data_IF_520861964746
#
_entry.id   IF_520861964746
#
_cell.length_a   1.000
_cell.length_b   1.000
_cell.length_c   1.000
_cell.angle_alpha   90.00
_cell.angle_beta   90.00
_cell.angle_gamma   90.00
#
_symmetry.space_group_name_H-M   'P 1'
#
loop_
_entity.id
_entity.type
_entity.pdbx_description
1 polymer ?
#
# COMPACT_ATOMS: atom_id res chain seq x y z
N UNK A 1 30.36 77.14 -23.32
CA UNK A 1 31.16 77.33 -22.47
C UNK A 1 30.79 76.45 -21.86
N UNK A 2 31.77 74.86 -21.98
CA UNK A 2 33.26 74.83 -22.70
C UNK A 2 33.19 73.78 -23.13
N UNK A 3 33.71 73.14 -23.95
CA UNK A 3 34.40 71.76 -24.92
C UNK A 3 34.65 70.96 -24.65
N UNK A 4 34.65 69.88 -25.13
CA UNK A 4 35.38 68.61 -25.73
C UNK A 4 36.49 68.75 -25.58
N UNK A 5 36.98 67.32 -25.59
CA UNK A 5 36.66 65.96 -26.07
C UNK A 5 37.74 64.66 -25.33
N UNK A 6 37.46 63.36 -25.95
CA UNK A 6 38.48 62.32 -26.17
C UNK A 6 39.52 62.11 -26.01
N UNK A 7 40.27 61.18 -26.36
CA UNK A 7 41.13 60.38 -26.96
C UNK A 7 41.94 58.99 -26.20
N UNK A 8 41.67 57.61 -26.50
CA UNK A 8 42.47 56.84 -26.59
C UNK A 8 44.04 56.76 -26.61
N UNK A 9 44.38 55.61 -25.44
CA UNK A 9 44.94 54.47 -26.41
C UNK A 9 45.67 54.26 -26.12
N UNK A 10 46.41 52.99 -25.83
CA UNK A 10 47.67 52.28 -25.65
C UNK A 10 48.77 52.11 -25.01
N UNK A 11 49.74 51.24 -24.44
CA UNK A 11 49.84 49.49 -24.67
C UNK A 11 50.61 49.23 -23.92
N UNK A 12 50.22 47.84 -23.46
CA UNK A 12 50.96 46.40 -23.47
C UNK A 12 52.08 46.03 -22.27
N UNK A 13 52.07 45.46 -21.88
CA UNK A 13 52.84 44.29 -20.82
C UNK A 13 53.47 44.33 -19.65
N UNK A 14 53.88 43.58 -19.18
CA UNK A 14 53.69 42.14 -18.86
C UNK A 14 54.20 42.03 -17.03
N UNK A 15 53.51 40.75 -16.64
CA UNK A 15 54.02 40.24 -15.91
C UNK A 15 53.08 38.73 -15.57
N UNK A 16 54.38 37.65 -15.82
CA UNK A 16 53.67 36.28 -15.89
C UNK A 16 53.35 35.25 -14.11
N UNK A 17 51.96 35.21 -13.67
CA UNK A 17 51.95 34.59 -12.73
C UNK A 17 51.43 33.30 -13.50
N UNK A 18 52.02 32.53 -13.11
CA UNK A 18 51.57 30.73 -13.55
C UNK A 18 50.97 30.22 -12.32
N UNK A 19 49.57 30.30 -12.85
CA UNK A 19 48.71 29.76 -11.03
C UNK A 19 48.30 28.45 -11.86
N UNK A 20 48.73 26.95 -11.85
CA UNK A 20 48.54 25.78 -11.93
C UNK A 20 46.48 25.10 -12.55
N UNK A 21 46.28 24.54 -13.12
CA UNK A 21 45.34 24.08 -13.57
C UNK A 21 44.44 23.67 -12.16
N UNK A 22 43.60 24.27 -11.67
CA UNK A 22 42.53 23.70 -10.52
C UNK A 22 42.10 22.38 -11.11
N UNK A 23 42.86 21.22 -10.26
CA UNK A 23 41.94 20.19 -10.45
C UNK A 23 40.43 19.58 -10.40
N UNK A 24 40.20 19.36 -11.90
CA UNK A 24 39.10 18.69 -12.78
C UNK A 24 38.21 18.20 -11.23
N UNK A 25 36.71 18.56 -10.90
CA UNK A 25 36.15 18.64 -9.66
C UNK A 25 35.71 16.90 -10.28
N UNK A 26 35.57 15.86 -10.29
CA UNK A 26 35.08 14.57 -10.55
C UNK A 26 34.26 14.60 -10.37
N UNK A 27 33.12 14.67 -10.74
CA UNK A 27 31.64 15.12 -10.52
C UNK A 27 31.39 13.45 -10.85
N UNK A 28 31.04 12.99 -9.12
CA UNK A 28 31.18 11.54 -8.92
C UNK A 28 29.29 11.49 -9.01
N UNK A 29 28.82 11.00 -10.53
CA UNK A 29 27.94 10.54 -10.71
C UNK A 29 27.03 9.55 -9.72
N UNK A 30 26.73 10.10 -9.10
CA UNK A 30 25.97 9.76 -8.38
C UNK A 30 24.92 8.85 -8.82
N UNK A 31 24.97 7.31 -9.07
CA UNK A 31 24.01 6.44 -9.86
C UNK A 31 22.70 6.62 -9.65
N UNK A 32 21.57 7.04 -10.55
CA UNK A 32 20.36 7.12 -10.40
C UNK A 32 19.80 6.34 -9.63
N UNK A 33 18.98 6.35 -8.67
CA UNK A 33 18.22 5.34 -7.95
C UNK A 33 16.77 5.08 -8.61
N UNK A 34 16.55 4.01 -8.78
CA UNK A 34 15.49 4.09 -9.34
C UNK A 34 14.38 3.18 -8.21
N UNK A 35 13.11 3.61 -8.21
CA UNK A 35 12.46 3.76 -6.97
C UNK A 35 11.00 3.39 -7.54
N UNK A 36 9.75 2.65 -6.81
CA UNK A 36 9.10 2.20 -7.38
C UNK A 36 7.90 2.54 -6.41
N UNK A 37 7.45 4.06 -6.91
CA UNK A 37 6.19 4.03 -6.09
C UNK A 37 4.42 3.92 -7.27
N UNK A 38 3.48 3.27 -6.15
CA UNK A 38 2.22 3.08 -6.91
C UNK A 38 1.43 3.45 -6.73
N UNK A 39 0.29 4.11 -7.49
CA UNK A 39 -1.25 5.14 -6.91
C UNK A 39 -1.75 4.03 -6.36
N UNK A 40 -2.99 4.16 -5.52
CA UNK A 40 -3.86 2.73 -6.05
C UNK A 40 -5.22 3.08 -6.94
N UNK A 41 -5.37 3.76 -7.72
CA UNK A 41 -6.54 3.49 -8.78
C UNK A 41 -6.20 2.60 -9.54
N UNK A 42 -6.91 1.34 -9.75
CA UNK A 42 -6.92 0.19 -10.45
C UNK A 42 -8.60 0.03 -10.93
N UNK A 43 -8.86 0.39 -11.97
CA UNK A 43 -10.64 0.18 -12.19
C UNK A 43 -10.66 -0.69 -13.07
N UNK A 44 -9.61 -1.54 -13.54
CA UNK A 44 -9.96 -2.63 -14.18
C UNK A 44 -9.72 -4.14 -12.91
N UNK A 45 -8.91 -3.69 -11.83
CA UNK A 45 -8.92 -5.42 -10.80
C UNK A 45 -10.30 -5.75 -10.96
N UNK A 46 -10.20 -7.27 -10.56
CA UNK A 46 -11.17 -8.05 -9.79
C UNK A 46 -10.28 -8.20 -8.50
N UNK A 47 -11.35 -8.43 -7.61
CA UNK A 47 -11.36 -8.11 -6.32
C UNK A 47 -12.21 -8.64 -5.06
N UNK A 48 -11.26 -10.18 -5.31
CA UNK A 48 -12.31 -10.46 -3.47
C UNK A 48 -12.11 -10.16 -2.49
N UNK A 49 -13.03 -9.88 -1.51
CA UNK A 49 -13.43 -9.93 -0.32
C UNK A 49 -13.90 -11.05 0.31
N UNK A 50 -12.97 -11.91 1.45
CA UNK A 50 -13.28 -12.48 2.26
C UNK A 50 -13.40 -12.32 3.80
N UNK A 51 -14.63 -12.81 4.23
CA UNK A 51 -15.50 -11.86 5.32
C UNK A 51 -15.59 -12.98 6.60
N UNK A 52 -15.17 -12.67 8.13
CA UNK A 52 -16.07 -13.43 9.15
C UNK A 52 -17.57 -13.06 9.22
N UNK A 53 -18.33 -14.20 9.52
CA UNK A 53 -20.03 -13.67 10.07
C UNK A 53 -19.75 -13.40 11.46
N UNK A 54 -18.48 -14.26 12.33
CA UNK A 54 -18.60 -13.81 13.78
C UNK A 54 -18.14 -12.42 14.07
N UNK A 55 -18.67 -11.71 14.96
CA UNK A 55 -18.31 -10.21 15.59
C UNK A 55 -18.85 -9.45 14.16
N UNK A 56 -19.93 -9.95 13.43
CA UNK A 56 -20.80 -9.01 12.41
C UNK A 56 -20.94 -7.65 12.73
N UNK A 57 -21.45 -7.09 13.91
CA UNK A 57 -21.99 -5.72 14.43
C UNK A 57 -20.56 -4.97 13.96
N UNK A 58 -19.10 -5.50 14.09
CA UNK A 58 -18.00 -4.88 13.69
C UNK A 58 -17.88 -4.93 12.26
N UNK A 59 -17.79 -6.23 11.54
CA UNK A 59 -17.04 -6.47 10.40
C UNK A 59 -17.89 -5.75 9.17
N UNK A 60 -19.01 -5.89 9.51
CA UNK A 60 -20.11 -4.84 8.55
C UNK A 60 -19.88 -3.36 8.42
N UNK A 61 -19.15 -2.73 9.17
CA UNK A 61 -18.25 -1.25 8.92
C UNK A 61 -17.13 -1.57 8.10
N UNK A 62 -16.46 -2.87 8.61
CA UNK A 62 -14.98 -3.12 8.31
C UNK A 62 -15.35 -3.01 6.43
N UNK A 63 -16.54 -3.73 6.04
CA UNK A 63 -16.68 -4.17 5.01
C UNK A 63 -17.23 -3.35 4.20
N UNK A 64 -18.04 -2.18 4.43
CA UNK A 64 -18.46 -1.12 4.37
C UNK A 64 -17.28 -0.34 3.65
N UNK A 65 -16.17 0.07 4.67
CA UNK A 65 -14.90 0.70 4.40
C UNK A 65 -14.21 0.19 2.91
N UNK A 66 -14.16 -1.08 2.80
CA UNK A 66 -13.55 -1.81 1.92
C UNK A 66 -13.85 -1.53 0.67
N UNK A 67 -15.47 -1.68 0.62
CA UNK A 67 -15.84 -1.28 -0.32
C UNK A 67 -16.27 -0.11 -1.17
N UNK A 68 -16.23 0.93 0.04
CA UNK A 68 -16.42 2.22 -0.58
C UNK A 68 -14.72 2.81 -1.18
N UNK A 69 -13.64 2.73 -0.04
CA UNK A 69 -12.32 2.52 -0.70
C UNK A 69 -12.05 2.25 -2.08
N UNK A 70 -12.57 0.48 -2.30
CA UNK A 70 -12.30 0.31 -3.53
C UNK A 70 -12.93 0.74 -4.83
N UNK A 71 -14.02 1.20 -4.71
CA UNK A 71 -14.91 1.77 -5.88
C UNK A 71 -14.40 3.56 -5.63
N UNK A 72 -14.70 3.83 -4.61
CA UNK A 72 -14.70 5.51 -4.35
C UNK A 72 -12.92 5.94 -5.23
N UNK A 73 -12.05 5.67 -4.61
CA UNK A 73 -10.63 5.57 -4.47
C UNK A 73 -10.07 4.53 -5.39
N UNK A 74 -10.46 3.53 -5.35
CA UNK A 74 -9.81 2.25 -6.87
C UNK A 74 -10.48 2.24 -7.71
N UNK A 75 -11.09 3.14 -8.00
CA UNK A 75 -12.27 2.95 -9.36
C UNK A 75 -12.86 2.05 -9.67
N UNK A 76 -12.65 0.71 -8.90
CA UNK A 76 -13.39 -0.80 -9.19
C UNK A 76 -14.51 -0.64 -9.21
N UNK A 77 -14.68 -1.30 -10.26
CA UNK A 77 -16.66 -1.57 -10.65
C UNK A 77 -16.45 -2.93 -9.79
N UNK A 78 -18.27 -2.24 -9.48
CA UNK A 78 -18.84 -3.47 -9.08
C UNK A 78 -18.73 -4.87 -9.12
N UNK A 79 -19.43 -4.79 -10.61
CA UNK A 79 -19.11 -6.64 -11.17
C UNK A 79 -17.76 -7.18 -11.09
N UNK A 80 -16.54 -6.15 -10.05
CA UNK A 80 -15.26 -6.46 -10.54
C UNK A 80 -14.78 -7.18 -9.01
N UNK A 81 -16.26 -7.10 -8.08
CA UNK A 81 -15.59 -7.15 -6.18
C UNK A 81 -16.87 -8.34 -6.18
N UNK A 82 -16.10 -9.30 -5.39
CA UNK A 82 -16.77 -10.51 -5.37
C UNK A 82 -16.76 -11.16 -3.71
N UNK A 83 -17.75 -10.56 -3.06
CA UNK A 83 -17.55 -10.82 -1.36
C UNK A 83 -18.05 -12.57 -1.41
N UNK A 84 -17.18 -13.22 -0.14
CA UNK A 84 -17.21 -14.17 0.45
C UNK A 84 -17.57 -14.39 1.77
N UNK A 85 -18.64 -14.72 2.27
CA UNK A 85 -18.84 -15.03 3.66
C UNK A 85 -18.22 -16.56 4.54
N UNK A 86 -17.25 -16.22 5.23
CA UNK A 86 -17.14 -17.76 5.96
C UNK A 86 -17.77 -17.27 7.73
N UNK A 87 -17.34 -18.49 8.33
CA UNK A 87 -17.65 -18.52 9.34
C UNK A 87 -17.20 -17.32 10.32
N UNK A 88 -15.96 -17.92 10.93
CA UNK A 88 -15.10 -17.30 11.95
C UNK A 88 -13.83 -16.55 10.87
N UNK A 89 -12.91 -16.03 11.80
CA UNK A 89 -11.94 -15.60 11.25
C UNK A 89 -10.49 -16.61 11.04
N UNK A 90 -10.62 -17.88 11.64
CA UNK A 90 -9.92 -18.90 11.33
C UNK A 90 -10.32 -19.90 10.20
N UNK A 91 -11.42 -19.77 9.28
CA UNK A 91 -11.55 -20.18 8.05
C UNK A 91 -11.15 -18.95 6.79
N UNK A 92 -10.46 -17.64 7.11
CA UNK A 92 -10.14 -16.76 6.01
C UNK A 92 -9.10 -17.33 5.16
N UNK A 93 -8.12 -18.08 5.73
CA UNK A 93 -7.09 -18.34 4.86
C UNK A 93 -7.77 -20.16 4.09
N UNK A 94 -8.40 -20.29 4.09
CA UNK A 94 -8.87 -21.51 3.85
C UNK A 94 -9.86 -20.75 1.97
N UNK A 95 -10.64 -20.35 2.71
CA UNK A 95 -11.03 -19.20 1.42
C UNK A 95 -10.23 -18.40 0.91
N UNK A 96 -9.75 -17.54 1.03
CA UNK A 96 -8.68 -16.48 0.69
C UNK A 96 -8.27 -17.74 -0.55
N UNK A 97 -7.01 -18.84 0.04
CA UNK A 97 -6.13 -19.54 -0.73
C UNK A 97 -7.29 -20.48 -1.97
N UNK A 98 -8.86 -20.45 -1.96
CA UNK A 98 -9.68 -21.00 -2.54
C UNK A 98 -10.04 -20.16 -4.19
N UNK A 99 -10.29 -18.39 -3.72
CA UNK A 99 -10.12 -17.40 -4.20
C UNK A 99 -8.51 -17.30 -4.93
N UNK A 100 -7.63 -16.97 -4.32
CA UNK A 100 -6.58 -17.08 -4.99
C UNK A 100 -6.02 -17.99 -6.31
N UNK A 101 -6.70 -19.42 -6.05
CA UNK A 101 -6.57 -20.15 -7.12
C UNK A 101 -7.07 -20.62 -7.95
N UNK A 102 -8.11 -19.79 -8.09
CA UNK A 102 -8.93 -19.93 -9.20
C UNK A 102 -8.32 -18.84 -10.54
N UNK A 103 -7.62 -18.10 -10.19
CA UNK A 103 -7.06 -16.75 -11.11
C UNK A 103 -7.65 -15.70 -11.48
N UNK A 104 -9.24 -15.66 -10.63
CA UNK A 104 -10.00 -14.74 -11.54
C UNK A 104 -9.88 -13.52 -10.85
N UNK A 105 -8.99 -12.89 -9.68
CA UNK A 105 -8.87 -12.10 -9.02
C UNK A 105 -7.24 -11.36 -8.83
N UNK A 106 -7.03 -10.31 -8.57
CA UNK A 106 -5.67 -9.81 -8.72
C UNK A 106 -5.54 -9.57 -7.15
N UNK A 107 -5.99 -9.36 -6.41
CA UNK A 107 -5.77 -9.47 -5.10
C UNK A 107 -6.87 -10.29 -4.39
N UNK A 108 -6.57 -10.54 -2.53
CA UNK A 108 -8.01 -10.88 -2.11
C UNK A 108 -7.84 -9.99 -0.68
N UNK A 109 -9.04 -9.21 -0.27
CA UNK A 109 -8.98 -8.57 0.79
C UNK A 109 -9.50 -9.83 1.97
N UNK A 110 -8.64 -9.85 3.10
CA UNK A 110 -8.95 -10.79 4.13
C UNK A 110 -9.96 -9.73 5.40
N UNK A 111 -11.40 -9.66 5.87
CA UNK A 111 -11.72 -9.31 6.65
C UNK A 111 -12.09 -9.76 8.14
N UNK A 112 -12.58 -9.16 9.40
CA UNK A 112 -12.39 -10.12 10.52
C UNK A 112 -12.25 -9.68 11.64
N UNK A 113 -12.72 -9.86 13.00
CA UNK A 113 -12.09 -9.52 14.14
C UNK A 113 -12.13 -10.78 15.12
N UNK A 114 -10.97 -10.62 16.12
CA UNK A 114 -10.59 -11.37 16.85
C UNK A 114 -10.76 -10.67 18.03
N UNK A 115 -11.34 -10.74 19.47
CA UNK A 115 -11.44 -9.74 20.66
C UNK A 115 -11.27 -11.26 21.34
N UNK A 116 -9.87 -10.72 22.40
CA UNK A 116 -9.65 -11.56 23.69
C UNK A 116 -10.93 -12.15 24.19
N UNK A 117 -10.60 -13.15 24.95
CA UNK A 117 -11.58 -13.59 25.76
C UNK A 117 -10.69 -14.22 27.12
N UNK A 118 -11.26 -15.17 27.91
CA UNK A 118 -10.61 -15.87 29.34
C UNK A 118 -9.98 -16.81 28.99
N UNK A 119 -9.08 -17.12 27.58
CA UNK A 119 -8.89 -18.69 27.30
C UNK A 119 -7.57 -17.80 25.97
N UNK A 120 -6.65 -18.87 25.82
CA UNK A 120 -5.52 -18.85 24.64
C UNK A 120 -6.15 -18.74 23.23
N UNK A 121 -7.98 -18.83 22.87
CA UNK A 121 -8.10 -19.65 21.76
C UNK A 121 -8.29 -18.07 21.20
N UNK A 122 -7.84 -16.82 21.73
CA UNK A 122 -7.29 -16.17 20.80
C UNK A 122 -6.15 -15.81 19.95
N UNK A 123 -5.43 -16.81 20.53
CA UNK A 123 -3.57 -16.47 19.82
C UNK A 123 -3.99 -17.31 18.51
N UNK A 124 -4.65 -18.36 19.23
CA UNK A 124 -4.67 -19.71 17.95
C UNK A 124 -5.59 -19.48 16.52
N UNK A 125 -6.24 -18.54 16.76
CA UNK A 125 -7.50 -17.60 15.83
C UNK A 125 -6.68 -16.72 15.06
N UNK A 126 -6.25 -15.36 15.51
CA UNK A 126 -5.77 -14.46 15.50
C UNK A 126 -4.14 -15.20 14.66
N UNK A 127 -3.11 -15.78 15.42
CA UNK A 127 -2.38 -16.33 15.08
C UNK A 127 -2.39 -17.00 13.54
N UNK A 128 -3.36 -18.13 13.56
CA UNK A 128 -3.68 -19.25 12.71
C UNK A 128 -4.15 -18.33 11.04
N UNK A 129 -5.41 -17.54 11.38
CA UNK A 129 -5.66 -16.59 10.68
C UNK A 129 -4.47 -15.77 9.72
N UNK A 130 -3.71 -14.93 10.89
CA UNK A 130 -2.18 -13.94 9.98
C UNK A 130 -1.37 -15.33 9.33
N UNK A 131 -1.44 -15.72 9.72
CA UNK A 131 0.09 -17.04 9.65
C UNK A 131 -0.55 -17.32 8.19
N UNK A 132 -1.55 -17.76 8.15
CA UNK A 132 -2.77 -18.78 6.99
C UNK A 132 -2.49 -17.77 5.89
N UNK A 133 -2.54 -16.49 5.98
CA UNK A 133 -3.26 -15.34 5.12
C UNK A 133 -1.85 -15.22 4.63
N UNK A 134 -1.02 -15.05 5.32
CA UNK A 134 0.57 -14.90 4.68
C UNK A 134 0.67 -15.46 3.64
N UNK A 135 0.81 -16.91 4.45
CA UNK A 135 1.12 -18.20 3.20
C UNK A 135 -0.25 -18.27 1.96
N UNK A 136 -1.24 -17.54 1.72
CA UNK A 136 -1.79 -17.65 0.82
C UNK A 136 -0.90 -16.58 0.27
N UNK A 137 -0.62 -15.46 0.37
CA UNK A 137 -0.45 -14.34 -0.38
C UNK A 137 1.11 -14.81 -1.24
N UNK A 138 1.96 -15.45 -0.10
CA UNK A 138 2.97 -16.19 -0.80
C UNK A 138 3.33 -17.44 -1.80
N UNK A 139 2.18 -17.98 -1.64
CA UNK A 139 2.20 -19.27 -2.35
C UNK A 139 1.63 -18.91 -3.58
N UNK A 140 0.52 -18.21 -3.63
CA UNK A 140 -0.50 -17.58 -4.73
C UNK A 140 0.03 -16.52 -5.60
N UNK A 141 1.49 -15.64 -5.11
CA UNK A 141 1.86 -14.36 -5.95
C UNK A 141 0.82 -13.48 -6.23
N UNK A 142 -0.24 -13.34 -5.44
CA UNK A 142 -1.16 -12.27 -5.33
C UNK A 142 -1.07 -11.43 -4.03
N UNK A 143 -1.44 -10.10 -4.21
CA UNK A 143 -1.92 -9.42 -2.42
C UNK A 143 -2.83 -9.97 -1.80
N UNK A 144 -2.51 -10.43 -0.57
CA UNK A 144 -3.19 -10.46 0.42
C UNK A 144 -3.71 -9.65 1.74
N UNK A 145 -4.53 -8.88 1.68
CA UNK A 145 -4.74 -7.63 2.07
C UNK A 145 -5.05 -8.56 3.29
N UNK A 146 -4.89 -7.85 4.90
CA UNK A 146 -5.12 -7.80 5.97
C UNK A 146 -5.84 -7.02 6.67
N UNK A 147 -7.54 -7.33 6.99
CA UNK A 147 -7.75 -6.34 7.30
C UNK A 147 -8.44 -7.04 8.70
N UNK A 148 -7.96 -7.94 9.72
CA UNK A 148 -8.48 -8.63 10.79
C UNK A 148 -7.98 -8.18 11.88
N UNK A 149 -9.03 -7.60 12.31
CA UNK A 149 -9.05 -6.79 13.69
C UNK A 149 -8.30 -7.93 14.93
N UNK A 150 -7.04 -6.96 15.92
CA UNK A 150 -6.89 -8.67 16.57
C UNK A 150 -6.85 -7.38 17.88
N UNK A 151 -7.73 -7.65 18.62
CA UNK A 151 -8.17 -6.46 19.66
C UNK A 151 -7.98 -7.01 21.22
N UNK A 152 -7.87 -6.37 22.18
CA UNK A 152 -8.00 -6.83 23.74
C UNK A 152 -9.27 -6.59 24.27
N UNK A 153 -10.16 -5.45 23.28
CA UNK A 153 -11.47 -5.52 23.76
C UNK A 153 -12.35 -4.70 22.62
N UNK A 154 -13.47 -5.03 23.13
CA UNK A 154 -14.81 -4.63 21.99
C UNK A 154 -14.84 -3.11 21.76
N UNK A 155 -14.11 -2.04 22.69
CA UNK A 155 -13.95 -0.92 22.26
C UNK A 155 -12.82 -0.44 21.33
N UNK A 156 -11.90 -1.16 21.59
CA UNK A 156 -10.62 -1.14 20.73
C UNK A 156 -11.19 -1.49 19.02
N UNK A 157 -12.10 -2.51 19.09
CA UNK A 157 -12.33 -2.69 17.70
C UNK A 157 -13.47 -1.73 17.13
N UNK A 158 -14.13 -1.45 17.87
CA UNK A 158 -14.78 -0.46 17.28
C UNK A 158 -14.30 0.76 17.05
N UNK A 159 -13.23 1.18 17.35
CA UNK A 159 -12.65 2.64 17.44
C UNK A 159 -11.68 2.22 15.87
N UNK A 160 -11.46 0.78 15.82
CA UNK A 160 -10.74 0.82 14.28
C UNK A 160 -11.88 0.44 13.65
N UNK A 161 -12.92 0.30 13.18
CA UNK A 161 -14.10 -0.01 12.27
C UNK A 161 -14.69 1.24 12.08
N UNK A 162 -14.26 2.34 11.78
CA UNK A 162 -15.29 3.21 11.63
C UNK A 162 -15.13 4.59 11.95
N UNK A 163 -14.68 4.35 13.28
CA UNK A 163 -14.52 5.71 14.69
C UNK A 163 -13.84 6.16 14.29
N UNK A 164 -12.56 6.74 15.33
CA UNK A 164 -12.00 7.23 16.20
C UNK A 164 -10.28 6.98 15.36
N UNK A 165 -9.86 5.91 15.01
CA UNK A 165 -8.66 5.74 14.47
C UNK A 165 -8.84 4.65 13.45
N UNK A 166 -9.60 5.48 12.43
CA UNK A 166 -10.15 5.30 10.71
C UNK A 166 -11.04 3.70 10.72
N UNK A 167 -10.73 3.39 9.91
CA UNK A 167 -11.52 1.81 9.40
C UNK A 167 -10.42 1.01 8.51
N UNK A 168 -9.95 -0.09 9.08
CA UNK A 168 -9.40 -1.23 8.51
C UNK A 168 -9.80 -1.65 7.59
N UNK A 169 -10.83 -2.10 7.43
CA UNK A 169 -11.36 -2.44 6.04
C UNK A 169 -11.11 -2.01 5.22
N UNK A 170 -11.33 -0.48 4.88
CA UNK A 170 -10.84 1.04 3.76
C UNK A 170 -9.32 0.58 3.82
N UNK A 171 -8.11 0.53 4.67
CA UNK A 171 -6.81 0.45 4.72
C UNK A 171 -6.50 -0.66 3.84
N UNK A 172 -7.00 -1.61 4.50
CA UNK A 172 -6.55 -2.85 3.79
C UNK A 172 -7.04 -3.06 2.40
N UNK A 173 -8.24 -2.37 1.88
CA UNK A 173 -8.35 -2.14 0.76
C UNK A 173 -7.38 -1.19 -0.29
N UNK A 174 -7.12 -0.31 0.54
CA UNK A 174 -6.36 0.71 -0.41
C UNK A 174 -4.63 -0.08 -0.25
N UNK A 175 -4.32 -0.97 0.45
CA UNK A 175 -3.39 -1.86 0.74
C UNK A 175 -3.37 -2.45 -0.76
N UNK A 176 -4.00 -3.29 -0.83
CA UNK A 176 -4.97 -4.46 -1.66
C UNK A 176 -4.33 -3.68 -3.36
N UNK A 177 -4.86 -2.48 -3.45
CA UNK A 177 -5.12 -1.95 -4.94
C UNK A 177 -3.50 -1.29 -4.55
N UNK A 178 -3.01 -0.76 -4.22
CA UNK A 178 -1.43 -0.15 -4.51
C UNK A 178 -0.64 -1.45 -4.17
N UNK A 179 -0.65 -2.68 -3.73
CA UNK A 179 0.23 -3.78 -3.57
C UNK A 179 -0.14 -4.54 -5.41
N UNK A 180 -1.16 -4.26 -6.04
CA UNK A 180 -1.71 -4.64 -7.36
C UNK A 180 -0.58 -3.94 -8.33
N UNK A 181 -0.55 -2.92 -8.45
CA UNK A 181 0.59 -2.05 -9.09
C UNK A 181 1.98 -1.75 -8.81
N UNK A 182 2.23 -1.98 -7.59
CA UNK A 182 3.35 -2.44 -7.07
C UNK A 182 3.85 -3.78 -8.08
N UNK A 183 3.25 -4.93 -7.57
CA UNK A 183 3.51 -6.15 -8.30
C UNK A 183 3.70 -6.04 -10.07
N UNK A 184 2.61 -5.33 -10.72
CA UNK A 184 2.41 -4.71 -12.03
C UNK A 184 3.61 -4.10 -12.42
N UNK A 185 4.36 -3.29 -11.68
CA UNK A 185 5.43 -2.40 -11.82
C UNK A 185 6.86 -3.33 -12.10
N UNK A 186 7.21 -4.07 -11.13
CA UNK A 186 8.12 -5.18 -10.57
C UNK A 186 8.13 -5.66 -11.91
N UNK A 187 7.01 -6.53 -12.34
CA UNK A 187 6.89 -7.84 -13.71
C UNK A 187 7.13 -6.51 -14.75
N UNK A 188 6.98 -5.70 -14.90
CA UNK A 188 7.06 -4.75 -16.11
C UNK A 188 7.86 -4.77 -16.99
#
# INVERSE_FOLDING_TARGET
>A
MHDLPARKGSSARNIMLKSAPLRGHTRTRRKKMNIIEANVATPDARVAITIARFNNFINDSLLEGAIDALKRIGQVKDENITIVWVPGAYELPLAAGALAKTGKYDAVIALGTVIRGGTAHFEYVAGGASNGLAHVAQDSEIPVAFGVLTTESIEQAIERAGTKAGNKGAEAALTALEMINVLKAIKA
#
